data_IF_193905840021
#
_entry.id   IF_193905840021
#
_cell.length_a   1.000
_cell.length_b   1.000
_cell.length_c   1.000
_cell.angle_alpha   90.00
_cell.angle_beta   90.00
_cell.angle_gamma   90.00
#
_symmetry.space_group_name_H-M   'P 1'
#
loop_
_entity.id
_entity.type
_entity.pdbx_description
1 polymer ?
#
# COMPACT_ATOMS: atom_id res chain seq x y z
N UNK A 1 17.65 -31.25 -13.51
CA UNK A 1 18.19 -29.89 -14.22
C UNK A 1 17.21 -28.48 -13.63
N UNK A 2 18.31 -27.73 -13.15
CA UNK A 2 17.37 -26.93 -12.12
C UNK A 2 15.98 -26.02 -13.08
N UNK A 3 15.06 -25.30 -12.52
CA UNK A 3 14.24 -24.75 -12.61
C UNK A 3 13.59 -24.39 -10.99
N UNK A 4 15.02 -23.69 -10.41
CA UNK A 4 13.93 -22.63 -9.58
C UNK A 4 13.41 -21.34 -10.06
N UNK A 5 11.87 -22.00 -10.53
CA UNK A 5 10.87 -20.61 -10.19
C UNK A 5 11.09 -19.36 -9.05
N UNK A 6 11.93 -18.95 -9.00
CA UNK A 6 11.92 -17.24 -8.26
C UNK A 6 11.09 -16.85 -9.11
N UNK A 7 9.49 -17.05 -8.51
CA UNK A 7 8.26 -15.68 -9.42
C UNK A 7 8.64 -14.73 -7.96
N UNK A 8 9.45 -14.06 -8.36
CA UNK A 8 9.49 -12.41 -7.76
C UNK A 8 8.15 -11.83 -7.48
N UNK A 9 7.74 -12.34 -6.16
CA UNK A 9 5.93 -12.05 -5.82
C UNK A 9 6.30 -10.42 -5.70
N UNK A 10 4.93 -9.75 -6.84
CA UNK A 10 4.59 -8.55 -6.96
C UNK A 10 3.58 -8.01 -5.90
N UNK A 11 4.84 -7.87 -4.54
CA UNK A 11 4.00 -7.47 -3.30
C UNK A 11 4.38 -6.01 -3.46
N UNK A 12 2.77 -5.87 -2.45
CA UNK A 12 3.03 -3.99 -2.05
C UNK A 12 3.95 -3.60 -1.33
N UNK A 13 5.01 -2.93 -1.14
CA UNK A 13 6.30 -2.66 -0.04
C UNK A 13 5.74 -1.17 0.65
N UNK A 14 6.07 -1.12 2.03
CA UNK A 14 5.55 -0.20 2.19
C UNK A 14 6.87 0.11 3.10
N UNK A 15 7.21 1.41 3.34
CA UNK A 15 8.35 2.07 4.35
C UNK A 15 8.42 3.23 4.76
N UNK A 16 8.72 4.18 5.77
CA UNK A 16 9.20 2.97 6.62
C UNK A 16 8.12 2.20 7.70
N UNK A 17 8.12 1.13 7.82
CA UNK A 17 7.13 0.26 8.77
C UNK A 17 8.02 -0.63 9.96
N UNK A 18 7.86 0.50 11.03
CA UNK A 18 6.88 0.95 11.27
C UNK A 18 6.41 2.50 10.94
N UNK A 19 5.57 3.10 10.98
CA UNK A 19 5.68 4.37 10.37
C UNK A 19 5.48 5.29 10.88
N UNK A 20 6.36 6.63 11.39
CA UNK A 20 5.83 7.69 12.31
C UNK A 20 5.70 8.93 11.58
N UNK A 21 4.54 9.65 11.33
CA UNK A 21 4.30 11.06 10.60
C UNK A 21 3.68 10.58 8.92
N UNK A 22 5.08 9.49 8.43
CA UNK A 22 4.89 9.34 7.45
C UNK A 22 5.32 7.91 6.81
N UNK A 23 4.82 7.16 4.98
CA UNK A 23 5.29 6.31 5.07
C UNK A 23 4.92 6.27 3.59
N UNK A 24 5.61 5.78 2.54
CA UNK A 24 5.69 5.26 0.64
C UNK A 24 5.04 4.33 0.78
N UNK A 25 4.49 3.75 -0.34
CA UNK A 25 3.85 2.75 -0.72
C UNK A 25 4.83 2.55 -2.06
N UNK A 26 5.17 1.22 -2.57
CA UNK A 26 5.71 1.23 -3.61
C UNK A 26 4.88 -0.15 -4.27
N UNK A 27 3.96 0.63 -5.56
CA UNK A 27 3.39 -0.26 -6.37
C UNK A 27 3.88 -0.87 -7.50
N UNK A 28 4.10 -2.63 -7.35
CA UNK A 28 4.27 -2.90 -8.32
C UNK A 28 3.36 -2.68 -9.74
N UNK A 29 4.03 -3.46 -10.64
CA UNK A 29 3.14 -2.68 -11.71
C UNK A 29 2.29 -1.77 -12.06
N UNK A 30 2.71 -0.38 -11.24
CA UNK A 30 1.55 0.55 -11.16
C UNK A 30 0.35 1.00 -12.28
N UNK A 31 0.42 0.42 -13.74
CA UNK A 31 -0.42 0.57 -14.35
C UNK A 31 -1.73 -0.11 -14.51
N UNK A 32 -1.50 -1.19 -13.55
CA UNK A 32 -2.83 -2.12 -13.51
C UNK A 32 -3.88 -1.96 -12.32
N UNK A 33 -3.27 -0.85 -11.50
CA UNK A 33 -4.14 -0.27 -10.42
C UNK A 33 -4.11 1.40 -10.88
N UNK A 34 -5.67 1.80 -10.08
CA UNK A 34 -6.41 2.72 -10.37
C UNK A 34 -6.83 3.34 -9.09
N UNK A 35 -6.67 2.76 -8.15
CA UNK A 35 -7.32 3.22 -6.86
C UNK A 35 -6.54 2.21 -5.49
N UNK A 36 -5.78 3.22 -4.54
CA UNK A 36 -5.21 2.89 -3.46
C UNK A 36 -6.32 3.50 -2.33
N UNK A 37 -6.68 2.83 -1.21
CA UNK A 37 -7.17 3.07 0.09
C UNK A 37 -6.26 2.24 1.63
N UNK A 38 -6.48 3.14 2.50
CA UNK A 38 -6.03 2.82 3.37
C UNK A 38 -7.11 2.49 4.89
N UNK A 39 -7.12 1.47 5.28
CA UNK A 39 -8.36 1.00 6.21
C UNK A 39 -7.84 1.14 7.65
N UNK A 40 -8.50 1.25 8.59
CA UNK A 40 -8.57 1.17 10.37
C UNK A 40 -8.48 -0.47 10.53
N UNK A 41 -7.93 -0.93 11.54
CA UNK A 41 -8.79 -2.04 12.17
C UNK A 41 -9.94 -2.22 11.85
N UNK A 42 -10.77 -1.56 12.07
CA UNK A 42 -12.34 -1.76 11.74
C UNK A 42 -12.52 -2.02 10.46
N UNK A 43 -11.88 -1.99 9.45
CA UNK A 43 -12.12 -1.92 8.32
C UNK A 43 -12.89 -0.62 7.61
N UNK A 44 -12.69 0.58 8.20
CA UNK A 44 -12.90 1.94 7.85
C UNK A 44 -12.06 2.34 6.81
N UNK A 45 -12.18 3.07 5.68
CA UNK A 45 -11.25 3.89 5.06
C UNK A 45 -11.21 5.61 5.68
N UNK A 46 -9.71 5.44 5.89
CA UNK A 46 -9.37 6.18 6.33
C UNK A 46 -8.51 7.31 5.32
N UNK A 47 -8.14 6.70 3.94
CA UNK A 47 -7.69 7.43 3.55
C UNK A 47 -7.80 6.80 1.77
N UNK A 48 -8.23 7.54 0.95
CA UNK A 48 -8.30 7.05 -0.86
C UNK A 48 -7.96 7.96 -1.46
N UNK A 49 -7.12 7.27 -2.45
CA UNK A 49 -6.65 7.97 -3.56
C UNK A 49 -6.49 7.41 -4.76
N UNK A 50 -6.64 8.57 -6.04
CA UNK A 50 -6.57 7.55 -6.92
C UNK A 50 -5.48 7.58 -7.71
N UNK A 51 -5.18 6.60 -7.73
CA UNK A 51 -4.31 6.43 -8.87
C UNK A 51 -3.80 6.88 -9.92
N UNK A 52 -3.49 7.74 -10.54
CA UNK A 52 -3.16 9.04 -11.59
C UNK A 52 -1.65 9.20 -11.72
N UNK A 53 -1.30 8.52 -13.13
CA UNK A 53 0.19 9.39 -13.70
C UNK A 53 0.82 7.87 -13.38
N UNK A 54 2.35 8.07 -14.02
CA UNK A 54 3.21 7.41 -14.01
C UNK A 54 3.96 6.69 -13.16
N UNK A 55 3.97 7.41 -11.49
CA UNK A 55 4.67 7.51 -10.48
C UNK A 55 4.42 5.75 -9.72
N UNK A 56 5.03 5.32 -9.63
CA UNK A 56 5.13 4.11 -8.99
C UNK A 56 5.14 4.13 -7.20
N UNK A 57 5.53 5.24 -6.84
CA UNK A 57 5.50 5.35 -4.88
C UNK A 57 4.51 6.79 -4.92
N UNK A 58 3.74 6.39 -4.05
CA UNK A 58 2.65 7.25 -3.05
C UNK A 58 3.20 7.03 -1.81
N UNK A 59 3.42 9.03 -1.55
CA UNK A 59 3.91 9.21 -0.58
C UNK A 59 2.30 9.26 0.37
N UNK A 60 2.07 8.90 1.41
CA UNK A 60 1.26 9.19 2.73
C UNK A 60 1.41 9.90 4.03
N UNK A 61 1.27 11.05 4.29
CA UNK A 61 1.06 11.93 5.93
C UNK A 61 0.11 11.13 6.70
N UNK A 62 0.65 10.59 7.67
CA UNK A 62 -0.06 10.41 8.78
C UNK A 62 -0.37 12.28 9.51
N UNK A 63 -1.61 12.40 9.60
CA UNK A 63 -2.29 13.57 10.38
C UNK A 63 -2.82 12.88 11.63
N UNK A 64 -3.57 14.04 12.51
CA UNK A 64 -3.86 14.14 13.77
C UNK A 64 -5.24 13.35 13.95
N UNK A 65 -5.70 12.44 12.65
CA UNK A 65 -6.95 12.19 12.58
C UNK A 65 -6.54 10.64 12.24
N UNK A 66 -5.54 9.84 12.22
CA UNK A 66 -4.66 8.77 12.55
C UNK A 66 -4.36 8.55 14.08
N UNK A 67 -4.92 7.41 14.01
CA UNK A 67 -4.40 6.75 15.86
C UNK A 67 -3.29 5.40 15.79
N UNK A 68 -2.40 5.28 16.27
CA UNK A 68 -1.76 4.26 16.72
C UNK A 68 -2.18 3.68 16.58
N UNK A 69 -1.50 1.89 15.51
CA UNK A 69 -1.92 0.70 15.36
C UNK A 69 -1.96 0.34 14.37
N UNK A 70 -3.10 -0.50 14.00
CA UNK A 70 -2.89 -1.54 12.37
C UNK A 70 -3.57 -0.79 11.63
N UNK A 71 -2.95 -0.79 10.28
CA UNK A 71 -3.65 0.18 9.27
C UNK A 71 -3.33 -1.25 7.70
N UNK A 72 -4.81 -1.03 7.25
CA UNK A 72 -4.90 -2.52 6.29
C UNK A 72 -4.81 -1.44 4.53
N UNK A 73 -2.96 -1.21 4.35
CA UNK A 73 -3.33 -0.96 2.62
C UNK A 73 -4.20 -1.48 1.58
N UNK A 74 -4.35 -0.84 0.83
CA UNK A 74 -5.22 -1.95 -0.44
C UNK A 74 -5.12 -1.13 -1.41
N UNK A 75 -4.41 -1.63 -2.91
CA UNK A 75 -4.98 -1.42 -4.18
C UNK A 75 -5.96 -2.21 -4.72
N UNK A 76 -6.17 -1.54 -5.52
CA UNK A 76 -7.71 -2.32 -6.91
C UNK A 76 -7.14 -1.39 -8.22
N UNK A 77 -7.58 -2.56 -9.34
CA UNK A 77 -7.77 -1.72 -10.67
C UNK A 77 -8.09 -3.10 -11.80
N UNK A 78 -7.70 -2.66 -13.12
CA UNK A 78 -7.62 -4.17 -13.44
C UNK A 78 -6.94 -5.61 -13.00
N UNK A 79 -5.34 -5.67 -12.49
CA UNK A 79 -5.25 -6.33 -11.78
C UNK A 79 -5.66 -6.67 -10.56
N UNK A 80 -4.85 -7.78 -9.87
CA UNK A 80 -5.18 -8.73 -8.58
C UNK A 80 -5.13 -7.65 -7.61
N UNK A 81 -5.78 -7.56 -7.03
CA UNK A 81 -6.10 -6.86 -5.68
C UNK A 81 -5.03 -7.28 -4.88
N UNK A 82 -4.04 -6.20 -4.55
CA UNK A 82 -2.74 -6.16 -3.69
C UNK A 82 -2.94 -5.14 -2.13
N UNK A 83 -2.83 -6.17 -1.27
CA UNK A 83 -2.70 -5.57 0.35
C UNK A 83 -1.47 -5.77 0.88
N UNK A 84 -1.21 -4.76 1.70
CA UNK A 84 -0.12 -4.54 2.67
C UNK A 84 -0.65 -4.07 4.19
N UNK A 85 0.04 -4.91 5.05
CA UNK A 85 -0.23 -4.26 6.68
C UNK A 85 1.14 -2.84 6.98
N UNK A 86 0.52 -2.06 7.76
CA UNK A 86 1.03 -0.77 7.82
C UNK A 86 1.12 -0.11 9.28
N UNK A 87 2.05 -0.67 10.33
CA UNK A 87 1.97 -0.34 11.71
C UNK A 87 2.16 1.87 11.70
N UNK A 88 0.90 2.32 12.24
CA UNK A 88 1.45 3.54 12.45
C UNK A 88 1.46 3.70 14.31
N UNK A 89 2.85 4.69 14.60
CA UNK A 89 2.96 5.37 15.97
C UNK A 89 2.33 6.08 16.09
#
# INVERSE_FOLDING_TARGET
>A
GMEASSSEKKDLKVYPNPANGSFHVVIPEKNNYSQLKLLNHLGQTVYSSQLTGQNNVVGIQIDGGFTPGIYFLKITGTGKPLSAKVIIY
#
